data_IF_730483715790
#
_entry.id   IF_730483715790
#
_cell.length_a   1.000
_cell.length_b   1.000
_cell.length_c   1.000
_cell.angle_alpha   90.00
_cell.angle_beta   90.00
_cell.angle_gamma   90.00
#
_symmetry.space_group_name_H-M   'P 1'
#
loop_
_entity.id
_entity.type
_entity.pdbx_description
1 polymer ?
#
# COMPACT_ATOMS: atom_id res chain seq x y z
N UNK A 1 -3.65 25.47 -20.14
CA UNK A 1 -2.94 24.77 -19.53
C UNK A 1 -3.51 23.95 -18.19
N UNK A 2 -3.40 22.89 -18.50
CA UNK A 2 -3.89 22.19 -16.68
C UNK A 2 -3.07 22.53 -15.70
N UNK A 3 -3.21 23.21 -14.54
CA UNK A 3 -2.27 23.24 -13.69
C UNK A 3 -1.83 22.17 -13.52
N UNK A 4 -0.01 22.28 -12.49
CA UNK A 4 -0.04 21.12 -12.00
C UNK A 4 0.11 20.82 -10.45
N UNK A 5 -1.02 19.93 -10.31
CA UNK A 5 -0.52 19.92 -8.44
C UNK A 5 0.35 18.87 -8.10
N UNK A 6 1.12 19.49 -6.86
CA UNK A 6 2.10 18.32 -6.57
C UNK A 6 0.92 17.08 -5.69
N UNK A 7 1.82 16.07 -5.85
CA UNK A 7 1.17 15.04 -5.42
C UNK A 7 2.59 14.09 -4.54
N UNK A 8 2.56 13.22 -3.49
CA UNK A 8 3.18 12.34 -3.04
C UNK A 8 2.99 10.91 -3.44
N UNK A 9 4.00 9.83 -3.56
CA UNK A 9 3.41 8.43 -4.04
C UNK A 9 4.32 7.36 -2.70
N UNK A 10 3.74 6.64 -2.66
CA UNK A 10 4.32 5.46 -2.15
C UNK A 10 4.41 3.94 -2.35
N UNK A 11 5.33 3.15 -3.52
CA UNK A 11 4.97 1.92 -3.59
C UNK A 11 4.95 1.38 -2.52
N UNK A 12 4.39 -0.12 -2.18
CA UNK A 12 4.18 -0.91 -1.57
C UNK A 12 4.84 -2.54 -1.74
N UNK A 13 5.51 -3.07 -1.27
CA UNK A 13 6.69 -4.08 -1.68
C UNK A 13 6.45 -5.18 -0.47
N UNK A 14 6.11 -6.30 -1.19
CA UNK A 14 6.24 -7.32 -0.42
C UNK A 14 7.86 -7.67 -0.60
N UNK A 15 8.59 -7.91 0.67
CA UNK A 15 9.83 -8.36 0.90
C UNK A 15 9.92 -10.16 1.22
N UNK A 16 10.03 -11.11 0.36
CA UNK A 16 10.14 -12.37 0.77
C UNK A 16 10.84 -13.12 1.42
N UNK A 17 12.32 -12.37 1.37
CA UNK A 17 13.64 -13.01 1.94
C UNK A 17 14.43 -11.42 1.95
N UNK A 18 14.89 -11.13 3.41
CA UNK A 18 15.55 -9.77 3.56
C UNK A 18 16.78 -10.29 3.01
N UNK A 19 17.25 -11.51 3.55
CA UNK A 19 18.82 -11.16 3.52
C UNK A 19 19.21 -11.50 1.84
N UNK A 20 18.49 -12.45 1.01
CA UNK A 20 18.64 -11.85 -0.65
C UNK A 20 18.38 -10.73 -1.21
N UNK A 21 17.50 -9.73 -0.71
CA UNK A 21 16.95 -8.50 -0.92
C UNK A 21 15.44 -8.65 -2.06
N UNK A 22 14.95 -9.64 -1.88
CA UNK A 22 13.72 -9.76 -3.10
C UNK A 22 12.83 -9.24 -2.59
N UNK A 23 12.14 -8.13 -3.81
CA UNK A 23 11.27 -7.20 -4.04
C UNK A 23 10.17 -7.49 -4.73
N UNK A 24 8.80 -7.30 -4.91
CA UNK A 24 7.38 -7.06 -5.37
C UNK A 24 6.92 -6.37 -5.38
N UNK A 25 6.77 -5.29 -6.37
CA UNK A 25 6.09 -4.14 -6.08
C UNK A 25 4.63 -4.86 -6.23
N UNK A 26 3.64 -4.50 -5.14
CA UNK A 26 2.24 -5.22 -4.96
C UNK A 26 0.97 -4.26 -4.90
N UNK A 27 1.97 -2.76 -4.57
CA UNK A 27 0.54 -1.33 -4.68
C UNK A 27 1.67 -0.04 -4.78
N UNK A 28 0.25 0.69 -4.57
CA UNK A 28 0.70 2.79 -4.98
C UNK A 28 -0.16 2.79 -3.83
N UNK A 29 0.05 3.82 -3.49
CA UNK A 29 -0.76 4.45 -2.97
C UNK A 29 -0.30 6.37 -3.34
N UNK A 30 -1.43 7.21 -3.99
CA UNK A 30 -1.16 8.27 -4.60
C UNK A 30 -1.91 9.44 -3.29
N UNK A 31 -0.93 10.14 -2.87
CA UNK A 31 -1.62 11.37 -2.16
C UNK A 31 -1.27 13.30 -2.58
N UNK A 32 -2.81 13.38 -2.54
CA UNK A 32 -2.25 14.73 -3.25
C UNK A 32 -3.27 15.65 -2.05
N UNK A 33 -2.75 16.60 -1.18
CA UNK A 33 -3.47 17.62 -0.39
C UNK A 33 -3.99 18.52 -1.00
N UNK A 34 -3.89 19.06 -1.82
CA UNK A 34 -4.87 19.91 -2.82
C UNK A 34 -5.84 19.44 -3.39
N UNK A 35 -6.12 18.22 -3.69
CA UNK A 35 -7.26 17.68 -3.92
C UNK A 35 -7.69 16.86 -2.46
N UNK A 36 -7.90 16.76 -1.31
CA UNK A 36 -7.76 15.97 -0.38
C UNK A 36 -8.04 14.40 -1.11
N UNK A 37 -7.20 14.15 -1.77
CA UNK A 37 -6.59 13.03 -2.43
C UNK A 37 -6.04 11.78 -1.87
N UNK A 38 -6.31 10.77 -0.98
CA UNK A 38 -5.65 9.31 -0.84
C UNK A 38 -6.33 8.39 -1.43
N UNK A 39 -5.57 7.70 -2.18
CA UNK A 39 -5.89 6.21 -2.41
C UNK A 39 -4.94 4.99 -2.59
N UNK A 40 -5.21 4.10 -2.52
CA UNK A 40 -4.31 2.89 -2.27
C UNK A 40 -4.49 1.80 -3.35
N UNK A 41 -4.17 1.87 -4.61
CA UNK A 41 -4.34 0.26 -5.21
C UNK A 41 -3.05 -0.81 -5.61
N UNK A 42 -3.91 -1.77 -5.12
CA UNK A 42 -3.32 -3.27 -4.43
C UNK A 42 -3.30 -4.20 -5.74
N UNK A 43 -2.44 -4.70 -6.41
CA UNK A 43 -2.41 -6.25 -6.46
C UNK A 43 -1.30 -6.88 -6.51
N UNK A 44 -1.45 -8.62 -5.91
CA UNK A 44 -0.69 -9.48 -5.46
C UNK A 44 -0.35 -10.43 -6.72
N UNK A 45 0.17 -10.49 -7.76
CA UNK A 45 1.10 -11.37 -8.58
C UNK A 45 1.15 -12.73 -7.98
N UNK A 46 0.48 -13.96 -8.30
CA UNK A 46 0.60 -14.74 -7.55
C UNK A 46 2.16 -16.12 -7.94
N UNK A 47 1.76 -15.45 -9.06
CA UNK A 47 2.77 -16.59 -10.03
C UNK A 47 3.88 -16.04 -10.09
N UNK A 48 4.38 -14.61 -9.74
CA UNK A 48 5.84 -13.57 -9.99
C UNK A 48 5.82 -13.68 -8.47
N UNK A 49 5.18 -13.74 -7.47
CA UNK A 49 5.21 -14.05 -6.04
C UNK A 49 5.88 -15.54 -5.82
N UNK A 50 5.23 -16.66 -6.37
CA UNK A 50 5.94 -17.84 -6.40
C UNK A 50 7.12 -18.65 -7.40
N UNK A 51 7.57 -17.70 -7.93
CA UNK A 51 8.54 -17.79 -8.77
C UNK A 51 9.63 -16.94 -7.84
N UNK A 52 9.76 -16.42 -6.78
CA UNK A 52 10.75 -15.94 -6.02
C UNK A 52 10.91 -16.94 -4.79
N UNK A 53 9.86 -16.96 -4.84
CA UNK A 53 8.88 -17.50 -3.00
C UNK A 53 8.41 -18.54 -2.74
N UNK A 54 8.91 -19.55 -3.37
CA UNK A 54 7.92 -21.19 -3.72
C UNK A 54 7.34 -21.36 -1.94
N UNK A 55 7.48 -21.07 -1.16
CA UNK A 55 7.54 -21.67 -0.45
C UNK A 55 6.43 -20.71 0.75
N UNK A 56 5.94 -19.30 0.53
CA UNK A 56 5.72 -18.39 0.73
C UNK A 56 3.91 -18.28 0.45
N UNK A 57 3.02 -18.73 1.29
CA UNK A 57 2.01 -19.01 1.72
C UNK A 57 1.54 -16.97 0.66
N UNK A 58 0.17 -17.03 0.05
CA UNK A 58 0.54 -15.50 -0.07
C UNK A 58 -1.14 -15.24 0.39
N UNK A 59 -1.73 -16.01 1.49
CA UNK A 59 -3.13 -15.35 2.15
C UNK A 59 -2.88 -14.44 3.05
N UNK A 60 -1.68 -14.31 3.66
CA UNK A 60 -1.10 -13.66 4.85
C UNK A 60 -1.03 -12.16 4.28
N UNK A 61 -0.03 -11.95 3.20
CA UNK A 61 0.38 -10.78 2.42
C UNK A 61 -1.08 -10.17 2.03
N UNK A 62 -1.81 -10.88 1.03
CA UNK A 62 -3.07 -10.02 0.63
C UNK A 62 -3.98 -10.07 1.95
N UNK A 63 -4.55 -10.25 3.46
CA UNK A 63 -4.93 -10.10 4.50
C UNK A 63 -4.26 -8.82 4.96
N UNK A 64 -3.03 -8.71 4.50
CA UNK A 64 -1.78 -7.38 5.02
C UNK A 64 -2.56 -6.33 4.19
N UNK A 65 -2.64 -6.21 2.62
CA UNK A 65 -2.46 -5.19 1.81
C UNK A 65 -4.02 -4.88 1.79
N UNK A 66 -5.21 -6.01 2.54
CA UNK A 66 -6.83 -5.56 2.60
C UNK A 66 -6.47 -4.63 4.26
N UNK A 67 -5.79 -4.99 4.85
CA UNK A 67 -5.77 -4.18 6.11
C UNK A 67 -5.58 -2.87 6.21
N UNK A 68 -4.18 -2.66 5.18
CA UNK A 68 -3.42 -1.56 4.73
C UNK A 68 -4.52 -0.46 3.92
N UNK A 69 -5.07 -1.28 2.87
CA UNK A 69 -5.97 -0.52 2.51
C UNK A 69 -7.16 -0.13 2.47
N UNK A 70 -7.91 -0.67 3.84
CA UNK A 70 -8.61 -0.22 4.60
C UNK A 70 -8.64 0.85 5.75
N UNK A 71 -7.24 0.95 6.11
CA UNK A 71 -6.80 2.09 6.96
C UNK A 71 -6.69 3.39 5.71
N UNK A 72 -5.76 3.58 4.50
CA UNK A 72 -6.36 4.24 3.86
C UNK A 72 -7.09 4.94 3.00
N UNK A 73 -8.06 4.22 3.04
CA UNK A 73 -9.87 4.33 2.88
C UNK A 73 -10.62 5.24 4.02
N UNK A 74 -9.76 5.04 5.06
CA UNK A 74 -10.43 5.42 6.11
C UNK A 74 -11.08 4.84 6.78
N UNK A 75 -11.51 3.41 6.65
CA UNK A 75 -12.49 2.13 7.06
C UNK A 75 -12.60 2.39 8.95
N UNK A 76 -13.69 2.77 9.50
CA UNK A 76 -13.55 3.07 10.89
C UNK A 76 -13.78 1.50 11.54
N UNK A 77 -13.56 0.63 10.59
CA UNK A 77 -13.83 -0.94 11.00
C UNK A 77 -12.21 -1.17 11.29
N UNK A 78 -10.87 -0.28 10.53
CA UNK A 78 -9.91 -0.64 10.64
C UNK A 78 -9.01 0.19 12.19
N UNK A 79 -10.00 0.52 13.11
CA UNK A 79 -9.40 1.29 14.02
C UNK A 79 -8.91 2.74 13.76
N UNK A 80 -7.98 3.02 15.03
CA UNK A 80 -7.76 4.43 15.43
C UNK A 80 -6.96 5.01 14.18
N UNK A 81 -5.90 3.90 13.45
CA UNK A 81 -5.55 4.29 12.45
C UNK A 81 -6.16 5.18 11.03
N UNK A 82 -7.16 4.78 11.03
CA UNK A 82 -8.33 4.84 10.34
C UNK A 82 -8.61 6.10 10.54
N UNK A 83 -8.81 7.17 11.39
CA UNK A 83 -9.37 8.42 12.28
C UNK A 83 -8.54 9.01 12.04
N UNK A 84 -7.48 9.21 11.18
CA UNK A 84 -6.88 10.04 11.46
C UNK A 84 -6.70 10.55 10.06
N UNK A 85 -5.93 12.00 9.70
CA UNK A 85 -6.44 12.68 8.33
C UNK A 85 -5.52 12.19 7.19
N UNK A 86 -6.09 12.65 6.05
CA UNK A 86 -5.35 11.79 5.21
C UNK A 86 -3.81 11.86 4.62
N UNK A 87 -3.72 12.84 5.69
CA UNK A 87 -2.23 13.25 5.55
C UNK A 87 -1.25 12.24 6.28
N UNK A 88 -1.51 12.10 7.81
CA UNK A 88 -1.34 10.96 8.48
C UNK A 88 -1.58 10.01 8.41
N UNK A 89 -2.62 9.69 7.71
CA UNK A 89 -2.56 8.04 7.13
C UNK A 89 -1.76 7.48 6.13
N UNK A 90 -1.18 8.70 5.13
CA UNK A 90 -0.54 8.76 4.00
C UNK A 90 1.08 8.78 4.96
N UNK A 91 1.31 9.33 6.03
CA UNK A 91 2.55 9.18 6.56
C UNK A 91 2.64 7.97 7.15
N UNK A 92 1.76 7.67 7.93
CA UNK A 92 1.62 5.97 8.88
C UNK A 92 2.32 4.88 7.70
N UNK A 93 2.24 5.12 6.38
CA UNK A 93 2.09 4.31 5.32
C UNK A 93 3.55 3.99 4.53
N UNK A 94 4.18 5.14 4.88
CA UNK A 94 5.46 5.92 4.02
C UNK A 94 6.70 5.75 5.42
#
# INVERSE_FOLDING_TARGET
>A
MSESRPFSYAVLRVVPCIERGERLNVGLALFCRQLDFLELETRLDHERLAAIAPGLDPAPVESRLSSIRRVIEGDPAAGTLAELDPSDRFGWLT
#
